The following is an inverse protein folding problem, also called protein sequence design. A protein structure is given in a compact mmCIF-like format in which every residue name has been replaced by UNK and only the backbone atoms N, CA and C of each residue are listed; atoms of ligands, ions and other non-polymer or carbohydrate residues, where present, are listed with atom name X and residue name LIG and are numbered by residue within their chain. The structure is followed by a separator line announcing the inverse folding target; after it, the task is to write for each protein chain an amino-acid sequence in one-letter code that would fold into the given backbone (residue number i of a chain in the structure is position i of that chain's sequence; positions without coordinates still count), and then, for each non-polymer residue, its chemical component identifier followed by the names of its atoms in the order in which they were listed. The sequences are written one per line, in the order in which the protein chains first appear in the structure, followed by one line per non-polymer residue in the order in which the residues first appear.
data_IF_050134358692
#
_entry.id   IF_050134358692
#
_cell.length_a   1.000
_cell.length_b   1.000
_cell.length_c   1.000
_cell.angle_alpha   90.00
_cell.angle_beta   90.00
_cell.angle_gamma   90.00
#
_symmetry.space_group_name_H-M   'P 1'
#
loop_
_entity.id
_entity.type
_entity.pdbx_description
1 polymer ?
#
# COMPACT_ATOMS: atom_id res chain seq x y z
N UNK A 1 -9.63 1.10 0.66
CA UNK A 1 -9.67 1.44 2.05
C UNK A 1 -8.54 2.27 1.84
N UNK A 2 -7.68 2.82 1.74
CA UNK A 2 -6.47 3.73 2.42
C UNK A 2 -6.72 4.81 1.81
N UNK A 3 -7.59 4.80 0.50
CA UNK A 3 -7.92 6.67 -0.16
C UNK A 3 -8.79 7.32 0.93
N UNK A 4 -9.99 6.41 1.12
CA UNK A 4 -11.06 7.16 2.04
C UNK A 4 -10.71 7.42 3.43
N UNK A 5 -9.55 6.63 4.01
CA UNK A 5 -9.30 7.30 5.37
C UNK A 5 -8.31 7.87 5.57
N UNK A 6 -7.86 7.91 4.63
CA UNK A 6 -6.58 9.42 3.74
C UNK A 6 -7.19 10.95 3.82
N UNK A 7 -8.41 11.03 3.25
CA UNK A 7 -9.51 11.54 2.82
C UNK A 7 -10.13 12.34 4.08
N UNK A 8 -10.65 11.56 5.16
CA UNK A 8 -11.40 11.64 6.13
C UNK A 8 -10.03 12.65 7.00
N UNK A 9 -9.72 11.49 7.26
CA UNK A 9 -8.05 11.99 7.95
C UNK A 9 -7.39 13.65 7.82
N UNK A 10 -7.36 14.09 6.33
CA UNK A 10 -6.85 14.88 5.83
C UNK A 10 -8.03 15.78 6.08
N UNK A 11 -9.50 15.59 6.13
CA UNK A 11 -10.49 16.38 6.49
C UNK A 11 -10.82 16.90 8.08
N UNK A 12 -10.45 16.02 8.89
CA UNK A 12 -10.18 15.91 10.36
C UNK A 12 -9.16 16.80 10.55
N UNK A 13 -8.39 16.61 10.20
CA UNK A 13 -7.23 17.86 10.88
C UNK A 13 -7.33 18.75 10.02
N UNK A 14 -8.61 19.61 9.61
CA UNK A 14 -8.37 20.45 9.40
C UNK A 14 -7.49 21.26 7.88
N UNK A 15 -7.10 20.71 7.12
CA UNK A 15 -6.29 20.63 5.74
C UNK A 15 -7.08 21.47 4.98
N UNK A 16 -6.92 22.31 3.78
CA UNK A 16 -7.63 23.04 3.18
C UNK A 16 -7.96 21.67 1.73
N UNK A 17 -9.29 21.88 1.48
CA UNK A 17 -9.28 20.88 -0.01
C UNK A 17 -8.63 21.13 -0.94
N UNK A 18 -7.68 21.42 -1.27
CA UNK A 18 -6.42 21.29 -2.60
C UNK A 18 -5.49 20.96 -1.94
N UNK A 19 -5.03 20.94 -0.61
CA UNK A 19 -4.25 19.98 0.16
C UNK A 19 -4.66 18.58 0.38
N UNK A 20 -6.08 18.29 0.69
CA UNK A 20 -6.59 16.85 0.94
C UNK A 20 -6.11 16.06 -0.80
N UNK A 21 -6.26 16.85 -2.04
CA UNK A 21 -6.15 16.40 -3.08
C UNK A 21 -5.17 16.43 -3.45
N UNK A 22 -4.00 16.87 -3.10
CA UNK A 22 -2.62 16.51 -2.87
C UNK A 22 -1.83 15.75 -2.22
N UNK A 23 -2.63 15.07 -1.41
CA UNK A 23 -1.97 14.16 -0.82
C UNK A 23 -2.93 13.03 -1.06
N UNK A 24 -3.93 12.75 -1.84
CA UNK A 24 -4.23 11.57 -2.89
C UNK A 24 -3.42 11.74 -3.73
N UNK A 25 -3.09 12.34 -4.81
CA UNK A 25 -1.94 12.63 -5.77
C UNK A 25 -0.94 12.31 -5.77
N UNK A 26 -0.13 12.68 -4.36
CA UNK A 26 1.25 11.87 -3.96
C UNK A 26 0.92 10.46 -3.44
N UNK A 27 -0.39 9.82 -2.97
CA UNK A 27 -0.32 8.92 -2.95
C UNK A 27 -0.24 7.52 -4.18
N UNK A 28 -1.00 8.32 -4.65
CA UNK A 28 -1.19 7.20 -6.26
C UNK A 28 0.44 7.36 -7.23
N UNK A 29 1.33 8.97 -7.44
CA UNK A 29 2.28 8.69 -7.51
C UNK A 29 3.13 7.65 -6.87
N UNK A 30 2.97 7.79 -5.71
CA UNK A 30 4.21 6.83 -5.12
C UNK A 30 3.65 5.38 -5.28
N UNK A 31 2.41 5.28 -5.50
CA UNK A 31 2.50 3.89 -6.15
C UNK A 31 3.08 3.26 -6.81
N UNK A 32 2.73 4.24 -7.64
CA UNK A 32 2.70 3.66 -9.08
C UNK A 32 4.53 3.26 -9.37
N UNK A 33 5.33 4.44 -8.33
CA UNK A 33 6.69 4.45 -8.59
C UNK A 33 7.06 3.41 -7.63
N UNK A 34 6.53 2.65 -6.96
CA UNK A 34 6.98 1.81 -6.19
C UNK A 34 6.68 0.03 -7.00
N UNK A 35 5.57 0.56 -7.76
CA UNK A 35 5.18 -0.59 -8.50
C UNK A 35 6.46 -0.95 -10.15
N UNK A 36 7.09 0.21 -10.27
CA UNK A 36 7.85 0.58 -11.38
C UNK A 36 8.98 -0.13 -10.71
N UNK A 37 9.43 0.72 -9.72
CA UNK A 37 10.92 1.26 -9.45
C UNK A 37 11.43 -0.37 -8.22
N UNK A 38 10.31 -0.98 -7.16
CA UNK A 38 10.87 -1.39 -6.36
C UNK A 38 10.61 -3.47 -6.69
N UNK A 39 10.15 -3.58 -7.93
CA UNK A 39 10.44 -4.99 -8.12
C UNK A 39 11.67 -5.65 -8.45
N UNK A 40 12.29 -4.54 -8.93
CA UNK A 40 13.85 -4.96 -9.10
C UNK A 40 14.63 -5.34 -8.11
N UNK A 41 14.11 -5.28 -6.87
CA UNK A 41 14.75 -5.34 -5.58
C UNK A 41 15.20 -6.84 -5.67
N UNK A 42 13.69 -7.65 -5.53
CA UNK A 42 13.81 -9.11 -5.85
C UNK A 42 14.01 -9.47 -6.69
N UNK A 43 14.13 -8.87 -7.99
CA UNK A 43 14.12 -9.90 -8.77
C UNK A 43 15.99 -9.81 -9.90
N UNK A 44 16.59 -8.90 -8.80
CA UNK A 44 18.18 -8.92 -8.31
C UNK A 44 18.65 -9.72 -7.49
N UNK A 45 17.85 -10.16 -7.17
CA UNK A 45 18.15 -11.14 -5.71
C UNK A 45 18.87 -10.66 -4.62
N UNK A 46 18.84 -9.06 -4.48
CA UNK A 46 18.98 -8.81 -3.01
C UNK A 46 18.10 -9.02 -1.81
N UNK A 47 17.20 -9.40 -2.34
CA UNK A 47 15.97 -9.92 -0.51
C UNK A 47 15.04 -11.04 -1.57
N UNK A 48 14.72 -12.42 -0.33
CA UNK A 48 13.67 -12.65 -1.16
C UNK A 48 12.65 -11.84 -1.30
N UNK A 49 11.18 -12.24 -2.17
CA UNK A 49 10.44 -12.25 -1.91
C UNK A 49 9.13 -11.82 -1.02
N UNK A 50 9.76 -13.04 0.05
CA UNK A 50 9.19 -13.00 1.46
C UNK A 50 9.38 -11.87 2.43
N UNK A 51 10.72 -12.08 2.43
CA UNK A 51 11.50 -11.05 3.44
C UNK A 51 11.09 -9.47 2.78
N UNK A 52 10.93 -9.04 0.99
CA UNK A 52 10.97 -8.02 1.10
C UNK A 52 9.27 -7.67 1.01
N UNK A 53 8.31 -8.77 1.18
CA UNK A 53 6.65 -8.38 1.41
C UNK A 53 6.98 -8.06 3.19
N UNK A 54 7.65 -8.76 3.83
CA UNK A 54 7.47 -8.12 5.50
C UNK A 54 7.74 -7.42 5.65
N UNK A 55 9.36 -6.58 5.24
CA UNK A 55 9.44 -4.88 5.22
C UNK A 55 8.33 -4.35 4.56
N UNK A 56 7.98 -4.25 3.50
CA UNK A 56 6.63 -3.64 3.29
C UNK A 56 5.28 -3.70 4.10
N UNK A 57 5.10 -5.01 4.40
CA UNK A 57 4.01 -4.51 5.23
C UNK A 57 4.54 -4.30 7.01
N UNK A 58 5.92 -3.99 7.15
CA UNK A 58 6.23 -3.12 8.80
C UNK A 58 6.17 -1.61 8.52
N UNK A 59 6.70 -1.42 7.44
CA UNK A 59 6.85 -0.12 6.84
C UNK A 59 4.99 0.35 6.08
N UNK A 60 4.49 -0.15 6.02
CA UNK A 60 2.96 0.06 5.92
C UNK A 60 2.35 0.13 7.79
N UNK A 61 2.86 -0.78 8.01
CA UNK A 61 1.87 -0.16 9.40
C UNK A 61 2.54 0.77 10.22
N UNK A 62 4.02 1.11 10.11
CA UNK A 62 4.58 2.16 11.15
C UNK A 62 4.08 3.41 10.39
N UNK A 63 3.74 3.53 8.83
CA UNK A 63 3.57 4.64 8.90
C UNK A 63 1.81 5.24 8.35
N UNK A 64 1.12 4.07 8.72
CA UNK A 64 -0.38 4.29 9.42
C UNK A 64 -0.23 4.44 10.45
N UNK A 65 0.52 3.99 11.49
CA UNK A 65 0.64 4.63 13.38
C UNK A 65 0.68 5.39 13.13
N UNK A 66 1.95 5.73 12.13
CA UNK A 66 2.53 7.60 12.42
C UNK A 66 1.90 8.27 11.90
N UNK A 67 0.83 8.91 10.96
CA UNK A 67 -0.29 9.29 11.05
C UNK A 67 -1.27 10.23 11.93
N UNK A 68 -1.74 9.11 13.19
CA UNK A 68 -2.32 9.24 14.30
C UNK A 68 -1.33 10.70 15.19
N UNK A 69 -0.10 10.84 14.87
CA UNK A 69 0.57 11.80 15.61
C UNK A 69 0.90 13.09 14.84
N UNK A 70 0.60 13.07 13.68
CA UNK A 70 1.42 14.19 12.80
C UNK A 70 0.03 15.55 12.25
N UNK A 71 0.33 15.98 12.45
CA UNK A 71 -0.22 16.97 11.91
C UNK A 71 -0.39 18.12 11.06
N UNK A 72 1.14 18.20 10.53
CA UNK A 72 2.05 18.72 9.31
C UNK A 72 1.27 18.41 8.16
N UNK A 73 0.85 18.98 7.42
CA UNK A 73 1.02 18.51 6.16
C UNK A 73 2.09 18.06 4.98
N UNK A 74 3.05 18.41 5.57
CA UNK A 74 4.64 18.10 4.74
C UNK A 74 4.37 16.92 5.19
N UNK A 75 4.04 16.50 6.74
CA UNK A 75 4.66 15.15 7.52
C UNK A 75 3.70 14.10 6.57
N UNK A 76 2.56 14.32 6.65
CA UNK A 76 1.37 13.44 6.16
C UNK A 76 1.92 12.99 4.51
N UNK A 77 1.75 14.20 4.11
CA UNK A 77 2.39 13.90 2.61
C UNK A 77 3.29 13.39 2.74
N UNK A 78 4.48 13.03 3.32
CA UNK A 78 5.84 12.11 3.49
C UNK A 78 5.36 10.59 3.96
N UNK A 79 4.74 10.84 5.44
CA UNK A 79 3.79 9.52 5.54
C UNK A 79 3.26 8.68 4.40
N UNK A 80 2.18 9.51 3.80
CA UNK A 80 1.34 8.85 2.60
C UNK A 80 2.24 8.27 1.13
N UNK A 81 3.20 9.40 1.05
CA UNK A 81 4.00 8.74 0.11
C UNK A 81 4.79 7.55 0.29
N UNK A 82 5.36 7.01 1.48
CA UNK A 82 5.93 6.13 2.00
C UNK A 82 5.14 4.88 1.92
N UNK A 83 4.26 5.18 2.71
CA UNK A 83 3.09 4.20 2.51
C UNK A 83 2.50 3.55 1.03
N UNK A 84 2.73 4.84 0.11
CA UNK A 84 1.84 4.84 -0.92
C UNK A 84 3.10 3.32 -1.95
N UNK A 85 4.33 3.91 -1.78
CA UNK A 85 5.10 3.12 -2.39
C UNK A 85 5.84 2.25 -2.03
N UNK A 86 5.49 1.59 -0.47
CA UNK A 86 5.28 0.08 -0.15
C UNK A 86 4.10 -0.55 -0.09
N UNK A 87 3.14 0.00 -0.71
CA UNK A 87 2.04 -0.89 -0.84
C UNK A 87 1.90 -0.92 -2.70
N UNK A 88 2.51 -0.19 -3.58
CA UNK A 88 3.09 -0.52 -4.51
C UNK A 88 4.10 -1.74 -5.10
N UNK A 89 4.80 -1.35 -4.40
CA UNK A 89 6.30 -2.80 -4.25
C UNK A 89 5.66 -4.13 -3.23
N UNK A 90 5.21 -4.24 -2.73
CA UNK A 90 3.99 -5.22 -2.29
C UNK A 90 3.31 -6.01 -3.22
N UNK A 91 2.23 -5.18 -3.91
CA UNK A 91 1.47 -5.61 -4.50
C UNK A 91 2.27 -6.16 -6.33
N UNK A 92 3.58 -5.71 -6.48
CA UNK A 92 4.24 -6.11 -7.61
C UNK A 92 5.29 -7.56 -7.07
N UNK A 93 5.47 -7.52 -6.38
CA UNK A 93 6.23 -8.81 -5.64
C UNK A 93 5.21 -10.38 -5.18
N UNK A 94 3.98 -9.61 -4.46
CA UNK A 94 3.18 -10.70 -4.80
C UNK A 94 3.23 -12.13 -5.38
N UNK A 95 2.70 -11.87 -7.05
CA UNK A 95 3.17 -13.29 -7.53
C UNK A 95 4.51 -13.49 -7.13
N UNK A 96 5.44 -13.00 -7.23
CA UNK A 96 7.11 -13.96 -6.65
C UNK A 96 6.67 -14.84 -5.57
N UNK A 97 6.09 -14.06 -4.49
CA UNK A 97 6.00 -15.52 -3.31
C UNK A 97 4.88 -16.13 -3.28
N UNK A 98 4.02 -16.42 -4.50
CA UNK A 98 3.19 -17.36 -4.75
C UNK A 98 4.08 -17.94 -5.53
N UNK A 99 4.98 -17.73 -6.52
CA UNK A 99 5.29 -18.74 -7.57
C UNK A 99 6.35 -19.28 -6.34
N UNK A 100 7.15 -18.86 -4.69
CA UNK A 100 8.02 -19.43 -4.15
C UNK A 100 7.51 -20.47 -3.40
N UNK A 101 5.89 -20.48 -3.02
CA UNK A 101 5.46 -21.12 -1.89
C UNK A 101 4.27 -22.31 -2.44
N UNK A 102 3.84 -22.10 -4.07
CA UNK A 102 2.71 -22.48 -4.58
C UNK A 102 3.04 -23.37 -6.06
N UNK A 103 2.87 -24.16 -5.72
CA UNK A 103 3.23 -25.78 -6.84
C UNK A 103 2.60 -25.23 -8.17
N UNK A 104 3.24 -25.26 -9.51
CA UNK A 104 3.54 -24.73 -10.33
C UNK A 104 1.61 -24.37 -10.58
N UNK A 105 0.64 -26.36 -10.90
CA UNK A 105 -0.54 -26.18 -10.99
C UNK A 105 -1.03 -25.39 -10.48
N UNK A 106 -1.25 -25.30 -8.99
CA UNK A 106 -2.18 -24.53 -7.94
C UNK A 106 -1.95 -23.02 -7.92
N UNK A 107 -1.07 -22.29 -8.76
CA UNK A 107 -0.42 -21.26 -9.11
C UNK A 107 -1.68 -20.09 -9.59
N UNK A 108 -2.35 -20.43 -10.96
CA UNK A 108 -3.12 -19.79 -11.12
C UNK A 108 -4.47 -19.57 -10.37
N UNK A 109 -4.52 -20.54 -9.74
CA UNK A 109 -6.29 -20.50 -8.80
C UNK A 109 -5.49 -19.73 -7.54
N UNK A 110 -4.35 -19.46 -6.94
CA UNK A 110 -3.90 -19.28 -5.72
C UNK A 110 -3.67 -17.03 -6.25
N UNK A 111 -3.19 -16.92 -7.36
CA UNK A 111 -3.15 -15.76 -7.68
C UNK A 111 -4.79 -15.44 -8.04
N UNK A 112 -5.96 -16.18 -8.47
CA UNK A 112 -7.38 -15.48 -8.77
C UNK A 112 -7.78 -15.47 -7.47
N UNK A 113 -7.32 -16.24 -6.08
CA UNK A 113 -8.34 -16.39 -5.14
C UNK A 113 -7.76 -15.53 -3.80
N UNK A 114 -6.20 -14.95 -4.39
CA UNK A 114 -5.75 -13.71 -3.49
C UNK A 114 -6.63 -12.79 -2.60
N UNK A 115 -7.40 -12.33 -4.00
CA UNK A 115 -7.99 -11.12 -3.13
C UNK A 115 -9.22 -11.88 -2.38
N UNK A 116 -9.86 -13.01 -2.35
CA UNK A 116 -11.51 -13.26 -2.10
C UNK A 116 -11.46 -12.63 -0.64
N UNK A 117 -10.27 -13.07 0.39
CA UNK A 117 -10.33 -12.39 1.81
C UNK A 117 -10.98 -10.96 1.74
N UNK A 118 -10.26 -9.84 1.05
CA UNK A 118 -10.28 -8.44 0.47
C UNK A 118 -11.54 -8.29 0.00
N UNK A 119 -12.24 -8.93 -0.82
CA UNK A 119 -13.74 -8.78 -1.09
C UNK A 119 -14.63 -8.64 0.05
N UNK A 120 -14.64 -9.40 1.07
CA UNK A 120 -15.26 -9.71 1.74
C UNK A 120 -15.39 -8.48 3.03
N UNK A 121 -13.66 -8.47 3.24
CA UNK A 121 -13.44 -7.07 4.15
C UNK A 121 -13.91 -5.49 3.58
N UNK A 122 -13.98 -5.58 1.90
CA UNK A 122 -14.36 -4.37 1.30
C UNK A 122 -15.66 -4.35 1.63
N UNK A 123 -16.40 -4.95 2.36
CA UNK A 123 -17.70 -4.85 3.02
C UNK A 123 -18.28 -4.70 4.10
N UNK A 124 -17.10 -4.45 4.61
CA UNK A 124 -17.24 -4.11 6.18
C UNK A 124 -16.82 -2.47 5.96
N UNK A 125 -16.39 -1.84 4.95
CA UNK A 125 -15.92 -0.63 4.80
C UNK A 125 -17.10 0.88 4.95
N UNK A 126 -16.66 1.25 5.82
CA UNK A 126 -18.39 2.67 6.14
C UNK A 126 -18.31 3.57 4.36
N UNK A 127 -19.38 3.59 4.24
CA UNK A 127 -19.32 4.41 2.89
C UNK A 127 -19.20 6.16 3.52
N UNK A 128 -18.15 6.83 2.31
CA UNK A 128 -18.01 8.25 2.31
C UNK A 128 -19.32 9.14 2.66
N UNK A 129 -18.98 9.58 3.79
CA UNK A 129 -20.31 10.66 3.77
C UNK A 129 -20.19 11.38 4.03
#
# INVERSE_FOLDING_TARGET
MFLTIIVDFARDDGLSSSQEIAVLVYLSIADTLGRLGLGWVTDLGFISNSSFSAICCFIMSITFGGLVFVKEFKMISFLVFVFGLSVGGFLIVCPGVISDHIEEDKRPMALAARFFLYALLSLTQPPLI
#
